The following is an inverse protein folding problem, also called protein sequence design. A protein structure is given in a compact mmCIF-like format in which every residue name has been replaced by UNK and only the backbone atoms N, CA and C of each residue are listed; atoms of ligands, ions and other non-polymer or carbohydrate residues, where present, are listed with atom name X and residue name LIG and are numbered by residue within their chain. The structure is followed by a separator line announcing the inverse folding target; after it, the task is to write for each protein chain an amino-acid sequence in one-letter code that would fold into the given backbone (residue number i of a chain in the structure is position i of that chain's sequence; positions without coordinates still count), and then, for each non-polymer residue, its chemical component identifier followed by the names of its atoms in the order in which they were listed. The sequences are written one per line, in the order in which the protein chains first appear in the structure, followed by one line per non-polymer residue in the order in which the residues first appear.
data_IF_253600629074
#
_entry.id   IF_253600629074
#
_cell.length_a   1.000
_cell.length_b   1.000
_cell.length_c   1.000
_cell.angle_alpha   90.00
_cell.angle_beta   90.00
_cell.angle_gamma   90.00
#
_symmetry.space_group_name_H-M   'P 1'
#
loop_
_entity.id
_entity.type
_entity.pdbx_description
1 polymer ?
#
# COMPACT_ATOMS: atom_id res chain seq x y z
N UNK A 1 -33.68 -48.94 -29.92
CA UNK A 1 -33.58 -48.29 -31.22
C UNK A 1 -33.97 -46.65 -30.32
N UNK A 2 -31.94 -45.94 -30.43
CA UNK A 2 -31.39 -45.54 -31.25
C UNK A 2 -32.07 -44.28 -31.84
N UNK A 3 -31.35 -42.97 -31.75
CA UNK A 3 -31.70 -41.80 -32.32
C UNK A 3 -32.03 -40.79 -31.48
N UNK A 4 -31.19 -39.92 -31.20
CA UNK A 4 -30.07 -39.00 -31.21
C UNK A 4 -31.37 -37.72 -31.99
N UNK A 5 -30.87 -36.48 -30.95
CA UNK A 5 -30.38 -34.60 -31.67
C UNK A 5 -30.73 -34.22 -32.23
N UNK A 6 -30.77 -32.51 -31.81
CA UNK A 6 -30.77 -31.52 -32.38
C UNK A 6 -31.20 -30.65 -33.26
N UNK A 7 -31.30 -29.66 -32.11
CA UNK A 7 -31.17 -27.91 -32.58
C UNK A 7 -32.73 -27.24 -32.85
N UNK A 8 -31.72 -25.96 -32.49
CA UNK A 8 -32.46 -24.58 -32.87
C UNK A 8 -33.78 -23.75 -33.74
N UNK A 9 -34.51 -23.08 -33.09
CA UNK A 9 -34.61 -21.70 -33.34
C UNK A 9 -35.46 -20.81 -32.85
N UNK A 10 -34.76 -19.80 -32.08
CA UNK A 10 -36.00 -18.57 -32.05
C UNK A 10 -35.83 -17.70 -33.07
N UNK A 11 -37.16 -17.19 -32.91
CA UNK A 11 -36.91 -15.63 -32.98
C UNK A 11 -38.27 -14.65 -32.15
N UNK A 12 -37.88 -14.07 -31.59
CA UNK A 12 -38.28 -13.08 -31.17
C UNK A 12 -39.06 -11.68 -32.02
N UNK A 13 -40.19 -11.09 -32.01
CA UNK A 13 -40.83 -10.33 -32.47
C UNK A 13 -40.25 -9.17 -31.86
N UNK A 14 -39.56 -7.87 -32.30
CA UNK A 14 -39.17 -6.65 -31.70
C UNK A 14 -40.22 -5.95 -31.04
N UNK A 15 -40.39 -5.35 -30.13
CA UNK A 15 -41.45 -4.34 -29.44
C UNK A 15 -40.44 -3.24 -29.54
N UNK A 16 -40.68 -2.31 -30.26
CA UNK A 16 -39.95 -0.89 -30.75
C UNK A 16 -40.40 0.30 -29.50
N UNK A 17 -39.50 0.65 -28.95
CA UNK A 17 -39.28 1.92 -28.16
C UNK A 17 -38.48 2.66 -28.42
N UNK A 18 -39.05 4.41 -28.01
CA UNK A 18 -38.39 5.32 -29.31
C UNK A 18 -37.26 5.79 -28.41
N UNK A 19 -36.21 6.39 -28.89
CA UNK A 19 -34.95 7.73 -28.50
C UNK A 19 -35.35 8.52 -28.15
N UNK A 20 -35.17 8.62 -26.20
CA UNK A 20 -35.00 9.60 -25.31
C UNK A 20 -33.77 9.95 -25.60
N UNK A 21 -33.62 11.52 -26.12
CA UNK A 21 -32.71 12.36 -26.16
C UNK A 21 -31.96 12.04 -24.89
N UNK A 22 -30.58 11.68 -25.12
CA UNK A 22 -29.53 12.45 -24.31
C UNK A 22 -29.28 13.60 -23.74
N UNK A 23 -28.91 14.25 -22.43
CA UNK A 23 -28.66 15.59 -22.07
C UNK A 23 -27.06 15.55 -22.34
N UNK A 24 -26.67 16.46 -22.77
CA UNK A 24 -25.33 16.88 -23.33
C UNK A 24 -24.87 17.49 -21.86
N UNK A 25 -23.82 16.29 -21.81
CA UNK A 25 -22.44 16.78 -21.18
C UNK A 25 -21.24 17.56 -21.46
N UNK A 26 -21.34 18.42 -20.54
CA UNK A 26 -20.41 19.80 -21.04
C UNK A 26 -19.06 19.01 -20.34
N UNK A 27 -17.97 19.78 -20.78
CA UNK A 27 -16.67 19.12 -20.45
C UNK A 27 -16.51 19.93 -19.18
N UNK A 28 -16.52 18.67 -18.23
CA UNK A 28 -15.75 19.90 -16.72
C UNK A 28 -14.14 19.91 -16.89
N UNK A 29 -14.23 21.02 -16.82
CA UNK A 29 -12.58 21.33 -16.72
C UNK A 29 -12.11 20.19 -16.06
N UNK A 30 -10.76 20.05 -16.18
CA UNK A 30 -10.40 19.16 -15.70
C UNK A 30 -9.70 20.29 -14.82
N UNK A 31 -9.92 20.02 -13.53
CA UNK A 31 -9.09 21.72 -12.17
C UNK A 31 -7.88 20.34 -12.25
N UNK A 32 -6.55 20.69 -12.46
CA UNK A 32 -5.45 21.02 -11.99
C UNK A 32 -5.04 20.72 -10.78
N UNK A 33 -4.70 19.44 -10.73
CA UNK A 33 -4.66 18.34 -9.57
C UNK A 33 -3.81 19.20 -8.42
N UNK A 34 -4.44 19.58 -8.01
CA UNK A 34 -3.69 20.18 -7.11
C UNK A 34 -3.28 19.67 -5.80
N UNK A 35 -1.56 19.78 -5.76
CA UNK A 35 -1.26 18.24 -5.20
C UNK A 35 -1.16 18.72 -3.52
N UNK A 36 -2.28 18.04 -3.13
CA UNK A 36 -2.76 18.28 -1.33
C UNK A 36 -1.60 18.01 -0.38
N UNK A 37 -1.26 19.49 0.26
CA UNK A 37 -0.61 19.67 1.29
C UNK A 37 -0.71 18.09 1.95
N UNK A 38 0.03 17.63 2.55
CA UNK A 38 0.10 16.14 3.58
C UNK A 38 -0.77 16.55 4.62
N UNK A 39 -0.39 18.07 4.92
CA UNK A 39 -0.87 18.44 6.47
C UNK A 39 -2.90 18.51 6.08
N UNK A 40 -3.04 18.93 5.02
CA UNK A 40 -4.85 18.91 4.83
C UNK A 40 -5.33 17.86 4.44
N UNK A 41 -4.64 16.77 4.10
CA UNK A 41 -5.31 15.30 3.75
C UNK A 41 -5.12 14.86 5.14
N UNK A 42 -4.10 15.14 6.18
CA UNK A 42 -4.50 14.74 7.69
C UNK A 42 -5.64 15.70 8.71
N UNK A 43 -5.40 16.56 8.39
CA UNK A 43 -7.03 17.23 8.49
C UNK A 43 -8.28 16.97 8.11
N UNK A 44 -8.12 16.40 7.05
CA UNK A 44 -9.21 15.94 6.23
C UNK A 44 -9.59 14.31 7.04
N UNK A 45 -8.65 13.51 6.58
CA UNK A 45 -8.60 12.43 7.64
C UNK A 45 -9.53 12.00 8.98
N UNK A 46 -8.74 13.12 9.53
CA UNK A 46 -9.74 12.98 11.32
C UNK A 46 -11.01 13.86 11.18
N UNK A 47 -11.58 14.41 10.04
CA UNK A 47 -12.88 14.94 10.04
C UNK A 47 -13.84 13.65 9.54
N UNK A 48 -13.25 13.17 9.10
CA UNK A 48 -14.33 11.75 7.98
C UNK A 48 -14.54 11.56 9.63
N UNK A 49 -16.53 10.81 8.91
CA UNK A 49 -17.22 9.85 9.95
C UNK A 49 -16.44 8.62 10.11
N UNK A 50 -17.13 7.86 10.67
CA UNK A 50 -16.33 6.52 10.97
C UNK A 50 -16.76 5.33 9.76
N UNK A 51 -17.66 5.62 9.25
CA UNK A 51 -18.59 5.18 7.91
C UNK A 51 -17.89 5.47 7.03
N UNK A 52 -17.81 6.85 6.85
CA UNK A 52 -17.15 7.22 5.28
C UNK A 52 -15.24 6.65 5.01
N UNK A 53 -14.91 6.43 6.25
CA UNK A 53 -13.68 5.56 6.07
C UNK A 53 -13.44 4.41 6.09
N UNK A 54 -14.69 3.55 6.13
CA UNK A 54 -14.86 2.22 5.71
C UNK A 54 -14.96 2.64 4.49
N UNK A 55 -15.86 3.06 3.80
CA UNK A 55 -15.84 3.44 2.06
C UNK A 55 -14.81 3.30 1.26
N UNK A 56 -13.75 4.36 1.85
CA UNK A 56 -13.02 4.90 1.34
C UNK A 56 -11.65 3.59 1.23
N UNK A 57 -11.82 3.24 2.46
CA UNK A 57 -10.86 1.92 2.77
C UNK A 57 -11.28 0.41 1.53
N UNK A 58 -12.67 0.61 1.39
CA UNK A 58 -13.29 -0.89 0.41
C UNK A 58 -13.25 -0.06 -1.09
N UNK A 59 -13.43 1.19 -1.22
CA UNK A 59 -13.04 1.46 -2.64
C UNK A 59 -11.54 1.26 -3.02
N UNK A 60 -9.96 1.37 -1.93
CA UNK A 60 -9.02 1.32 -1.82
C UNK A 60 -8.80 0.32 -1.96
N UNK A 61 -9.29 -0.99 -1.38
CA UNK A 61 -9.14 -2.32 -1.49
C UNK A 61 -9.29 -2.96 -2.77
N UNK A 62 -11.02 -2.19 -3.25
CA UNK A 62 -11.33 -2.59 -4.63
C UNK A 62 -10.26 -1.72 -5.75
N UNK A 63 -9.92 -1.41 -5.95
CA UNK A 63 -9.13 -0.76 -6.79
C UNK A 63 -7.03 -1.31 -6.56
N UNK A 64 -6.91 -1.35 -5.50
CA UNK A 64 -5.97 -2.44 -5.12
C UNK A 64 -6.07 -3.88 -5.98
N UNK A 65 -7.20 -4.61 -5.62
CA UNK A 65 -7.34 -5.53 -6.02
C UNK A 65 -7.47 -5.46 -8.21
N UNK A 66 -7.84 -4.67 -8.33
CA UNK A 66 -7.61 -4.59 -10.13
C UNK A 66 -6.08 -4.45 -10.43
N UNK A 67 -5.31 -3.90 -9.52
CA UNK A 67 -3.92 -3.76 -9.94
C UNK A 67 -3.31 -5.23 -9.64
N UNK A 68 -3.61 -5.74 -8.63
CA UNK A 68 -3.52 -7.26 -7.99
C UNK A 68 -4.33 -8.21 -8.93
N UNK A 69 -5.00 -7.98 -10.14
CA UNK A 69 -5.95 -8.59 -10.47
C UNK A 69 -4.97 -10.13 -11.82
N UNK A 70 -3.97 -10.19 -11.61
CA UNK A 70 -3.69 -11.37 -11.85
C UNK A 70 -3.40 -12.24 -10.59
N UNK A 71 -4.10 -13.27 -10.49
CA UNK A 71 -4.34 -13.69 -9.36
C UNK A 71 -2.76 -14.58 -9.29
N UNK A 72 -1.54 -13.94 -8.66
CA UNK A 72 -0.49 -14.00 -8.28
C UNK A 72 -0.88 -15.31 -7.43
N UNK A 73 -0.40 -16.62 -7.74
CA UNK A 73 -0.85 -17.83 -7.30
C UNK A 73 -0.60 -17.64 -6.03
N UNK A 74 -1.31 -17.81 -4.85
CA UNK A 74 -0.49 -17.50 -3.46
C UNK A 74 -0.27 -18.85 -2.99
N UNK A 75 1.41 -18.71 -3.30
CA UNK A 75 2.32 -19.41 -2.86
C UNK A 75 1.58 -20.67 -1.79
N UNK A 76 1.66 -22.09 -2.03
CA UNK A 76 1.21 -22.78 -1.60
C UNK A 76 -0.28 -23.45 -1.34
N UNK A 77 -0.65 -22.65 -2.45
CA UNK A 77 -2.41 -22.64 -2.60
C UNK A 77 -3.25 -24.43 -2.61
N UNK A 78 -2.09 -24.98 -3.29
CA UNK A 78 -2.45 -26.79 -3.21
C UNK A 78 -1.96 -27.33 -2.18
N UNK A 79 -1.02 -26.97 -1.53
CA UNK A 79 -0.88 -27.54 -0.57
C UNK A 79 -1.85 -27.14 1.25
N UNK A 80 -1.96 -25.51 1.12
CA UNK A 80 -3.41 -25.71 1.88
C UNK A 80 -4.77 -26.03 1.48
N UNK A 81 -4.97 -26.23 0.28
CA UNK A 81 -6.11 -27.07 -0.31
C UNK A 81 -5.84 -28.27 0.49
N UNK A 82 -4.65 -28.96 0.52
CA UNK A 82 -4.65 -30.64 0.90
C UNK A 82 -5.07 -30.62 2.74
N UNK A 83 -4.27 -29.71 3.04
CA UNK A 83 -4.74 -29.21 4.61
C UNK A 83 -5.97 -28.92 4.97
N UNK A 84 -6.83 -28.10 4.43
CA UNK A 84 -8.28 -27.92 4.19
C UNK A 84 -8.46 -29.22 4.06
N UNK A 85 -8.90 -29.82 2.82
CA UNK A 85 -9.79 -31.33 2.71
C UNK A 85 -8.96 -32.64 4.23
N UNK A 86 -8.07 -32.14 4.74
CA UNK A 86 -7.46 -33.68 5.69
C UNK A 86 -8.11 -33.01 7.07
N UNK A 87 -8.30 -31.32 7.57
CA UNK A 87 -9.27 -31.01 8.93
C UNK A 87 -10.26 -31.65 8.61
N UNK A 88 -10.81 -30.73 7.05
CA UNK A 88 -12.46 -31.18 6.93
C UNK A 88 -12.62 -32.80 7.18
N UNK A 89 -12.33 -33.92 6.67
CA UNK A 89 -12.25 -34.92 7.31
C UNK A 89 -11.53 -35.61 8.38
N UNK A 90 -11.22 -35.02 8.92
CA UNK A 90 -10.72 -35.60 10.87
C UNK A 90 -10.92 -34.44 11.14
N UNK A 91 -12.31 -33.74 11.33
CA UNK A 91 -12.72 -32.60 12.36
C UNK A 91 -12.16 -32.75 13.98
N UNK A 92 -12.70 -34.27 14.29
CA UNK A 92 -11.99 -34.29 15.93
C UNK A 92 -10.21 -34.89 16.03
N UNK A 93 -9.96 -35.00 14.68
CA UNK A 93 -8.51 -35.56 15.04
C UNK A 93 -7.61 -34.94 14.24
N UNK A 94 -7.61 -33.85 14.49
CA UNK A 94 -6.74 -33.35 13.83
C UNK A 94 -5.06 -33.58 13.82
N UNK A 95 -4.42 -34.16 14.69
CA UNK A 95 -3.59 -34.79 14.67
C UNK A 95 -3.32 -35.63 13.31
N UNK A 96 -3.89 -36.31 12.92
CA UNK A 96 -3.86 -37.41 11.94
C UNK A 96 -3.65 -35.97 11.08
N UNK A 97 -3.60 -34.74 10.82
CA UNK A 97 -3.34 -34.01 9.81
C UNK A 97 -1.81 -33.42 10.09
N UNK A 98 -1.61 -34.02 10.79
CA UNK A 98 0.36 -33.01 11.24
C UNK A 98 0.52 -32.95 9.81
N UNK A 99 0.86 -33.70 9.30
CA UNK A 99 2.16 -34.43 8.08
C UNK A 99 1.53 -33.27 7.15
N UNK A 100 0.06 -32.79 6.71
CA UNK A 100 -0.27 -31.90 5.50
C UNK A 100 -0.08 -30.45 6.54
N UNK A 101 -0.15 -29.97 7.68
CA UNK A 101 0.18 -28.92 8.65
C UNK A 101 1.91 -28.50 8.16
N UNK A 102 2.60 -29.70 8.40
CA UNK A 102 4.06 -29.28 7.91
C UNK A 102 4.48 -29.13 6.44
N UNK A 103 3.63 -29.88 5.81
CA UNK A 103 4.07 -29.57 4.51
C UNK A 103 3.51 -28.44 3.78
N UNK A 104 2.59 -28.15 4.75
CA UNK A 104 2.29 -26.27 4.21
C UNK A 104 3.28 -25.25 5.16
N UNK A 105 3.86 -25.17 6.34
CA UNK A 105 4.73 -24.87 7.05
C UNK A 105 5.54 -24.04 6.42
N UNK A 106 6.31 -25.66 5.90
CA UNK A 106 7.70 -25.87 4.45
C UNK A 106 7.63 -25.02 3.53
N UNK A 107 6.64 -25.37 2.76
CA UNK A 107 5.93 -24.47 1.52
C UNK A 107 5.70 -22.78 2.01
N UNK A 108 5.43 -22.37 3.17
CA UNK A 108 5.42 -20.87 3.47
C UNK A 108 6.65 -20.50 3.71
N UNK A 109 7.44 -21.27 4.54
CA UNK A 109 8.63 -20.98 4.87
C UNK A 109 9.70 -20.77 3.63
N UNK A 110 9.50 -21.90 2.59
CA UNK A 110 10.59 -21.41 1.57
C UNK A 110 10.24 -20.29 0.57
N UNK A 111 8.48 -19.81 0.55
CA UNK A 111 8.09 -19.30 -0.58
C UNK A 111 8.72 -17.72 0.14
N UNK A 112 8.20 -17.69 1.12
CA UNK A 112 8.85 -16.41 1.97
C UNK A 112 10.05 -16.13 1.74
N UNK A 113 10.88 -17.35 1.96
CA UNK A 113 12.36 -16.93 2.06
C UNK A 113 12.95 -16.49 0.58
N UNK A 114 12.25 -17.12 -0.52
CA UNK A 114 12.27 -16.86 -2.09
C UNK A 114 11.77 -15.48 -2.44
N UNK A 115 10.80 -14.80 -1.99
CA UNK A 115 10.56 -13.39 -2.08
C UNK A 115 11.61 -12.40 -1.41
N UNK A 116 12.30 -12.71 -0.01
CA UNK A 116 13.19 -12.32 0.69
C UNK A 116 14.69 -11.74 -0.34
N UNK A 117 14.56 -13.26 -0.83
CA UNK A 117 15.73 -13.15 -1.48
C UNK A 117 15.79 -12.16 -3.15
N UNK A 118 14.50 -12.40 -3.66
CA UNK A 118 14.37 -11.75 -4.73
C UNK A 118 14.44 -10.28 -4.50
N UNK A 119 13.51 -9.72 -3.23
CA UNK A 119 13.94 -8.65 -2.52
C UNK A 119 15.51 -7.66 -2.64
N UNK A 120 16.51 -9.12 -2.20
CA UNK A 120 17.86 -8.58 -2.02
C UNK A 120 18.37 -8.72 -3.39
N UNK A 121 18.25 -9.38 -4.35
CA UNK A 121 18.46 -9.23 -5.85
C UNK A 121 18.01 -7.61 -6.31
N UNK A 122 16.87 -7.24 -5.98
CA UNK A 122 16.26 -6.34 -6.82
C UNK A 122 17.23 -5.23 -6.41
N UNK A 123 17.80 -4.39 -7.26
CA UNK A 123 18.80 -3.11 -7.01
C UNK A 123 17.90 -2.32 -6.35
N UNK A 124 18.09 -1.43 -4.89
CA UNK A 124 17.43 -0.51 -4.77
C UNK A 124 17.02 0.35 -5.06
N UNK A 125 15.40 0.94 -5.36
CA UNK A 125 14.87 1.73 -6.46
C UNK A 125 15.72 2.68 -5.56
N UNK A 126 16.39 3.80 -6.89
CA UNK A 126 17.26 4.72 -6.81
C UNK A 126 16.21 5.86 -5.57
N UNK A 127 17.00 6.46 -4.85
CA UNK A 127 16.05 6.90 -4.04
C UNK A 127 15.81 8.32 -4.40
N UNK A 128 14.44 8.72 -4.55
CA UNK A 128 13.90 9.92 -5.22
C UNK A 128 15.13 10.89 -4.67
N UNK A 129 16.26 11.30 -5.46
CA UNK A 129 16.66 12.55 -5.56
C UNK A 129 15.99 13.80 -5.18
N UNK A 130 16.06 13.47 -4.02
CA UNK A 130 15.78 15.17 -3.15
C UNK A 130 17.27 15.57 -3.30
N UNK A 131 16.82 16.86 -4.22
CA UNK A 131 18.37 17.80 -4.65
C UNK A 131 19.00 17.83 -2.90
N UNK A 132 19.85 17.38 -2.33
CA UNK A 132 20.25 17.99 -1.12
C UNK A 132 21.23 19.07 -1.91
N UNK A 133 20.14 20.08 -0.66
CA UNK A 133 20.57 21.37 -0.81
C UNK A 133 22.13 21.53 0.12
N UNK A 134 23.24 22.09 -0.78
CA UNK A 134 24.37 22.06 -0.07
C UNK A 134 24.43 23.08 1.02
N UNK A 135 24.88 23.02 2.09
CA UNK A 135 24.28 23.50 3.31
C UNK A 135 25.02 24.90 2.97
N UNK A 136 24.73 26.50 2.78
CA UNK A 136 25.10 27.33 2.83
C UNK A 136 26.01 27.61 3.81
N UNK A 137 26.94 28.58 3.87
CA UNK A 137 27.78 28.48 4.96
C UNK A 137 27.01 30.04 5.27
N UNK A 138 27.02 29.59 6.94
CA UNK A 138 26.11 30.41 7.98
C UNK A 138 27.24 32.06 7.32
N UNK A 139 26.46 33.26 7.00
CA UNK A 139 27.26 34.47 7.52
C UNK A 139 27.71 35.04 8.64
N UNK A 140 28.98 35.18 8.93
CA UNK A 140 29.70 35.47 10.00
C UNK A 140 28.82 36.71 10.63
N UNK A 141 29.36 36.41 12.11
CA UNK A 141 28.44 37.48 12.99
C UNK A 141 28.77 39.52 12.86
N UNK A 142 27.95 40.00 12.31
CA UNK A 142 28.33 41.43 12.48
C UNK A 142 29.41 41.17 13.47
N UNK A 143 30.68 42.08 13.45
CA UNK A 143 31.98 42.41 14.02
C UNK A 143 31.13 43.45 15.52
N UNK A 144 31.00 43.77 15.91
CA UNK A 144 30.11 44.68 16.72
C UNK A 144 31.67 45.94 17.01
N UNK A 145 31.81 47.19 16.49
CA UNK A 145 32.22 48.31 16.57
C UNK A 145 33.35 48.31 17.58
N UNK A 146 34.67 48.28 17.03
CA UNK A 146 35.70 48.08 17.75
C UNK A 146 35.89 48.93 19.22
N UNK A 147 35.35 48.51 20.24
CA UNK A 147 36.10 48.98 21.62
C UNK A 147 37.23 47.87 22.00
N UNK A 148 38.21 48.59 22.08
CA UNK A 148 39.27 48.55 22.91
C UNK A 148 39.74 47.26 23.43
N UNK A 149 40.64 46.83 23.25
CA UNK A 149 41.40 45.50 23.69
C UNK A 149 41.67 45.67 25.53
N UNK A 150 40.97 44.85 25.93
CA UNK A 150 41.09 44.26 27.77
C UNK A 150 41.41 42.98 27.37
N UNK A 151 42.61 42.30 27.18
CA UNK A 151 43.03 41.18 27.45
C UNK A 151 42.60 41.08 29.44
N UNK A 152 41.80 39.85 29.21
CA UNK A 152 41.37 39.38 30.31
C UNK A 152 41.29 37.75 29.37
N UNK A 153 42.26 36.68 30.03
CA UNK A 153 42.42 35.70 29.80
C UNK A 153 41.36 34.52 30.65
N UNK A 154 40.21 33.68 29.98
CA UNK A 154 39.56 33.17 30.32
C UNK A 154 40.11 32.15 31.55
N UNK A 155 39.85 32.19 33.10
CA UNK A 155 40.05 31.21 33.85
C UNK A 155 38.95 29.70 33.44
N UNK A 156 39.07 28.93 33.62
CA UNK A 156 37.85 27.67 33.09
C UNK A 156 37.39 27.09 34.27
N UNK A 157 37.40 27.50 35.45
CA UNK A 157 37.45 26.98 36.76
C UNK A 157 37.13 27.61 37.68
N UNK A 158 35.70 27.72 37.37
CA UNK A 158 34.71 28.53 38.85
C UNK A 158 33.53 27.40 38.77
N UNK A 159 33.86 26.10 39.67
CA UNK A 159 32.92 25.57 40.00
C UNK A 159 33.30 24.69 41.07
N UNK A 160 33.89 25.10 42.23
CA UNK A 160 33.34 24.49 43.50
C UNK A 160 33.07 25.33 44.86
N UNK A 161 32.02 25.69 45.22
CA UNK A 161 31.52 25.35 46.36
C UNK A 161 30.07 26.13 46.85
N UNK A 162 29.16 25.10 46.72
CA UNK A 162 28.41 25.47 47.90
C UNK A 162 28.87 24.67 49.47
N UNK A 163 29.14 25.49 50.78
CA UNK A 163 28.81 25.33 51.57
C UNK A 163 28.87 26.65 52.40
#
# INVERSE_FOLDING_TARGET
MLGAASAAKEPLPMGVLKPKTAPKLKPLRETKAQRGSVLKAIQDIQRMTPEAICLEFERMVQHTERHFGRKQSTPCSDVAAQLMRCLRQQQQQSSKCFKAMDDYRLCVAIATQQRIDVMADEPAPEPPHLAIAQPLPMPPPAAPAAKERRRFWYKPWTWFRQQ
#
